data_IF_017801915445
#
_entry.id   IF_017801915445
#
_cell.length_a   1.000
_cell.length_b   1.000
_cell.length_c   1.000
_cell.angle_alpha   90.00
_cell.angle_beta   90.00
_cell.angle_gamma   90.00
#
_symmetry.space_group_name_H-M   'P 1'
#
loop_
_entity.id
_entity.type
_entity.pdbx_description
1 polymer ?
#
# COMPACT_ATOMS: atom_id res chain seq x y z
N UNK A 1 11.14 -5.99 -5.79
CA UNK A 1 10.02 -5.76 -6.08
C UNK A 1 8.96 -5.80 -5.10
N UNK A 2 8.14 -5.06 -4.98
CA UNK A 2 6.56 -4.68 -4.13
C UNK A 2 5.37 -5.04 -4.49
N UNK A 3 5.08 -5.71 -4.21
CA UNK A 3 3.26 -6.72 -4.31
C UNK A 3 2.96 -5.80 -3.13
N UNK A 4 1.83 -4.91 -3.25
CA UNK A 4 0.78 -3.81 -2.17
C UNK A 4 -0.84 -4.39 -2.68
N UNK A 5 -1.36 -4.90 -1.58
CA UNK A 5 -2.82 -4.31 -1.32
C UNK A 5 -2.92 -3.85 -0.33
N UNK A 6 -3.61 -2.67 -0.84
CA UNK A 6 -3.31 -1.03 -0.02
C UNK A 6 -5.20 -0.56 0.72
N UNK A 7 -5.42 -1.21 1.83
CA UNK A 7 -6.66 -1.19 2.37
C UNK A 7 -6.78 0.36 2.71
N UNK A 8 -7.70 1.29 2.60
CA UNK A 8 -7.94 2.45 3.11
C UNK A 8 -8.96 2.35 4.09
N UNK A 9 -8.85 3.78 5.01
CA UNK A 9 -8.10 4.66 5.01
C UNK A 9 -6.97 4.21 5.60
N UNK A 10 -6.07 5.25 5.01
CA UNK A 10 -4.67 5.17 6.22
C UNK A 10 -4.90 6.15 7.06
N UNK A 11 -5.07 5.90 8.73
CA UNK A 11 -5.42 6.19 9.65
C UNK A 11 -4.43 6.89 10.86
N UNK A 12 -3.19 6.45 10.29
CA UNK A 12 -1.89 6.48 11.82
C UNK A 12 -0.58 6.99 10.81
N UNK A 13 -0.21 7.26 9.54
CA UNK A 13 0.44 7.76 8.65
C UNK A 13 0.17 7.98 7.54
N UNK A 14 0.35 9.46 6.88
CA UNK A 14 0.07 9.63 5.97
C UNK A 14 0.83 9.54 4.95
N UNK A 15 0.51 9.44 3.92
CA UNK A 15 1.51 8.74 2.92
C UNK A 15 2.56 10.20 2.77
N UNK A 16 2.17 11.20 2.57
CA UNK A 16 3.24 12.26 2.42
C UNK A 16 4.38 12.28 3.88
N UNK A 17 4.38 11.65 4.69
CA UNK A 17 5.05 11.66 5.75
C UNK A 17 5.91 10.31 5.95
N UNK A 18 5.60 9.32 4.98
CA UNK A 18 6.43 8.33 4.92
C UNK A 18 7.02 8.41 3.79
N UNK A 19 8.90 8.47 3.76
CA UNK A 19 9.32 8.58 2.81
C UNK A 19 9.94 6.84 1.97
N UNK A 20 9.54 5.83 2.42
CA UNK A 20 9.80 4.82 2.33
C UNK A 20 9.57 4.77 0.71
N UNK A 21 8.42 4.41 0.53
CA UNK A 21 8.03 4.66 -1.02
C UNK A 21 8.79 5.23 -2.30
N UNK A 22 9.16 6.62 -1.81
CA UNK A 22 9.72 7.34 -2.68
C UNK A 22 11.33 6.99 -2.30
N UNK A 23 11.60 6.30 -2.02
CA UNK A 23 13.27 5.76 -1.32
C UNK A 23 13.10 4.79 -2.67
N UNK A 24 11.91 3.37 -2.63
CA UNK A 24 12.02 2.36 -3.00
C UNK A 24 11.93 2.53 -4.59
N UNK A 25 11.21 3.39 -5.17
CA UNK A 25 11.29 4.03 -6.61
C UNK A 25 12.51 4.34 -6.89
N UNK A 26 13.64 4.99 -5.84
CA UNK A 26 14.60 6.12 -6.30
C UNK A 26 15.64 4.27 -6.60
N UNK A 27 15.66 3.85 -5.97
CA UNK A 27 16.54 2.60 -5.72
C UNK A 27 15.98 1.62 -7.26
N UNK A 28 14.74 2.07 -7.84
CA UNK A 28 14.42 1.44 -9.54
C UNK A 28 13.98 -0.01 -9.24
N UNK A 29 12.82 -0.29 -7.70
CA UNK A 29 12.63 -1.07 -7.68
C UNK A 29 10.95 -0.95 -7.85
N UNK A 30 10.92 -2.12 -9.14
CA UNK A 30 9.34 -2.47 -9.50
C UNK A 30 8.36 -2.33 -8.26
N UNK A 31 7.33 -1.23 -8.17
CA UNK A 31 6.30 -0.60 -7.36
C UNK A 31 4.93 -1.67 -8.10
N UNK A 32 4.27 -2.46 -7.34
CA UNK A 32 2.59 -3.04 -8.24
C UNK A 32 1.61 -2.92 -6.73
N UNK A 33 0.65 -2.26 -7.21
CA UNK A 33 -0.24 -1.94 -5.88
C UNK A 33 -1.67 -1.92 -6.49
N UNK A 34 -2.54 -2.83 -5.45
CA UNK A 34 -3.56 -2.86 -5.47
C UNK A 34 -4.44 -1.92 -4.66
N UNK A 35 -4.99 -1.12 -4.90
CA UNK A 35 -5.53 -0.06 -4.01
C UNK A 35 -7.21 0.00 -3.92
N UNK A 36 -8.03 0.29 -3.10
CA UNK A 36 -9.18 0.79 -2.90
C UNK A 36 -9.44 2.11 -3.29
N UNK A 37 -10.91 2.62 -3.73
CA UNK A 37 -11.62 3.94 -3.72
C UNK A 37 -10.80 4.96 -2.96
N UNK A 38 -10.46 4.52 -1.73
CA UNK A 38 -10.61 5.17 -0.64
C UNK A 38 -9.37 6.12 -0.47
N UNK A 39 -8.26 5.02 -0.95
CA UNK A 39 -7.18 5.62 -1.06
C UNK A 39 -6.59 6.27 -2.04
N UNK A 40 -6.99 6.57 -3.20
CA UNK A 40 -7.24 7.31 -3.85
C UNK A 40 -7.60 8.62 -3.75
N UNK A 41 -8.97 8.56 -3.56
CA UNK A 41 -9.90 9.52 -2.64
C UNK A 41 -8.95 10.86 -1.68
N UNK A 42 -8.25 9.83 -0.89
CA UNK A 42 -7.65 10.36 0.09
C UNK A 42 -6.10 10.99 -0.49
N UNK A 43 -5.50 10.44 -1.48
CA UNK A 43 -3.95 10.43 -2.16
C UNK A 43 -3.62 10.66 -3.44
N UNK A 44 -4.30 11.20 -4.37
CA UNK A 44 -4.27 11.26 -5.46
C UNK A 44 -2.89 11.59 -6.20
N UNK A 45 -2.68 12.63 -5.96
CA UNK A 45 -1.35 13.34 -6.17
C UNK A 45 -0.33 11.94 -6.07
N UNK A 46 -0.25 11.81 -4.97
CA UNK A 46 1.21 10.64 -4.49
C UNK A 46 0.70 9.55 -5.21
N UNK A 47 -0.37 8.76 -5.72
CA UNK A 47 -0.64 7.95 -6.69
C UNK A 47 -0.01 8.32 -8.16
N UNK A 48 -0.44 9.65 -8.38
CA UNK A 48 -0.07 10.04 -9.89
C UNK A 48 1.55 10.15 -9.97
N UNK A 49 2.01 10.54 -9.26
CA UNK A 49 3.64 10.78 -9.28
C UNK A 49 3.98 9.45 -9.23
N UNK A 50 3.94 8.16 -8.33
CA UNK A 50 4.15 6.76 -8.67
C UNK A 50 3.80 5.93 -9.36
N UNK A 51 2.76 6.79 -10.62
CA UNK A 51 2.46 5.76 -11.54
C UNK A 51 3.60 6.62 -12.76
N UNK A 52 3.65 7.98 -12.58
CA UNK A 52 4.55 8.77 -13.32
C UNK A 52 6.00 8.36 -13.19
N UNK A 53 6.08 7.54 -12.00
CA UNK A 53 7.77 7.09 -11.94
C UNK A 53 8.17 5.68 -12.20
N UNK A 54 6.78 4.78 -12.78
CA UNK A 54 6.71 3.32 -12.94
C UNK A 54 5.84 2.86 -12.64
N UNK A 55 4.86 3.23 -11.14
CA UNK A 55 4.36 2.57 -10.31
C UNK A 55 3.34 1.61 -10.93
N UNK A 56 2.96 0.24 -10.98
CA UNK A 56 1.82 -0.47 -11.37
C UNK A 56 0.70 -0.28 -10.57
N UNK A 57 -0.25 0.71 -11.13
CA UNK A 57 -1.29 0.70 -10.17
C UNK A 57 -2.81 0.61 -10.61
N UNK A 58 -3.53 -0.58 -9.68
CA UNK A 58 -4.65 -1.02 -10.25
C UNK A 58 -6.05 -0.26 -8.96
N UNK A 59 -6.87 -0.29 -8.91
CA UNK A 59 -8.05 0.11 -8.27
C UNK A 59 -9.14 -0.98 -8.37
N UNK A 60 -9.17 -1.63 -6.95
CA UNK A 60 -10.10 -2.87 -7.00
C UNK A 60 -11.42 -1.91 -6.06
N UNK A 61 -12.62 -2.32 -5.96
CA UNK A 61 -13.80 -2.07 -4.77
C UNK A 61 -13.33 -2.10 -3.71
N UNK A 62 -12.86 -3.49 -3.16
CA UNK A 62 -12.55 -4.33 -2.36
C UNK A 62 -10.78 -4.74 -1.74
N UNK A 63 -10.07 -5.02 -1.21
CA UNK A 63 -8.97 -5.74 -0.74
C UNK A 63 -9.20 -6.82 0.55
N UNK A 64 -9.22 -8.00 0.33
CA UNK A 64 -9.19 -8.42 1.80
C UNK A 64 -8.28 -8.19 2.83
N UNK A 65 -7.04 -7.44 2.67
CA UNK A 65 -6.53 -7.06 3.93
C UNK A 65 -5.54 -6.29 3.16
N UNK A 66 -4.58 -5.39 4.26
CA UNK A 66 -3.45 -4.47 3.86
C UNK A 66 -2.40 -6.14 4.14
N UNK A 67 -1.74 -5.94 2.51
CA UNK A 67 -0.54 -7.17 2.26
C UNK A 67 0.48 -6.51 1.62
N UNK A 68 1.24 -6.66 2.27
CA UNK A 68 2.66 -6.24 1.67
C UNK A 68 3.82 -7.18 0.88
N UNK A 69 4.07 -7.51 -0.07
CA UNK A 69 5.36 -8.48 0.21
C UNK A 69 6.26 -8.11 -0.86
N UNK A 70 7.21 -8.27 -0.65
CA UNK A 70 8.92 -8.06 -0.88
C UNK A 70 9.43 -8.81 -1.45
N UNK A 71 9.64 -8.53 -2.39
CA UNK A 71 10.79 -9.72 -3.36
C UNK A 71 10.56 -11.52 -3.74
N UNK A 72 8.81 -11.35 -3.78
CA UNK A 72 8.51 -12.17 -3.18
C UNK A 72 8.69 -13.64 -2.50
N UNK A 73 9.39 -13.01 -1.10
CA UNK A 73 9.85 -14.10 -0.16
C UNK A 73 10.12 -13.47 1.21
N UNK A 74 9.47 -12.21 1.26
CA UNK A 74 8.71 -11.33 2.99
C UNK A 74 7.33 -11.27 2.71
N UNK A 75 6.74 -11.39 2.82
CA UNK A 75 5.13 -10.57 3.52
C UNK A 75 5.34 -9.78 4.96
N UNK A 76 4.15 -9.21 4.93
CA UNK A 76 3.77 -8.20 5.95
C UNK A 76 2.06 -8.27 5.79
N UNK A 77 1.28 -8.34 7.10
CA UNK A 77 0.28 -7.95 6.95
C UNK A 77 -0.43 -7.82 8.75
N UNK A 78 -1.24 -7.06 8.79
CA UNK A 78 -1.59 -6.65 9.98
C UNK A 78 -2.16 -8.33 10.67
N UNK A 79 -1.58 -8.06 11.88
CA UNK A 79 -2.76 -9.46 12.89
C UNK A 79 -4.01 -8.45 13.29
N UNK A 80 -5.03 -8.83 12.75
CA UNK A 80 -6.46 -8.68 13.47
C UNK A 80 -6.37 -9.38 14.99
N UNK A 81 -6.82 -8.85 16.33
CA UNK A 81 -6.92 -9.56 16.92
C UNK A 81 -8.82 -9.61 16.85
N UNK A 82 -9.29 -10.99 17.12
CA UNK A 82 -10.50 -11.95 17.24
C UNK A 82 -10.99 -10.78 18.32
N UNK A 83 -12.37 -10.17 18.14
CA UNK A 83 -12.79 -9.47 19.28
C UNK A 83 -12.71 -10.38 20.44
N UNK A 84 -12.79 -11.61 20.33
CA UNK A 84 -12.90 -13.26 21.59
C UNK A 84 -12.41 -13.00 22.45
N UNK A 85 -10.56 -12.67 21.65
CA UNK A 85 -9.14 -12.71 22.44
C UNK A 85 -9.45 -11.63 23.06
N UNK A 86 -9.73 -11.28 23.70
CA UNK A 86 -10.14 -9.74 25.05
C UNK A 86 -10.61 -10.00 25.99
N UNK A 87 -11.91 -11.00 25.91
CA UNK A 87 -12.54 -11.23 27.37
C UNK A 87 -12.26 -11.95 28.50
#
# INVERSE_FOLDING_TARGET
EVLNLSKGPAVAVRREDNPAELTVIERGVRIRVVVEPAVVEQDLSLLTLGVSLGEEVRVAAEVPTKLVVVDREHALLPLHQDPDDIA
#
